data_IF_472632888477
#
_entry.id   IF_472632888477
#
_cell.length_a   1.000
_cell.length_b   1.000
_cell.length_c   1.000
_cell.angle_alpha   90.00
_cell.angle_beta   90.00
_cell.angle_gamma   90.00
#
_symmetry.space_group_name_H-M   'P 1'
#
loop_
_entity.id
_entity.type
_entity.pdbx_description
1 polymer ?
#
# COMPACT_ATOMS: atom_id res chain seq x y z
N UNK A 1 17.68 2.81 7.90
CA UNK A 1 17.55 2.55 9.19
C UNK A 1 18.49 2.02 9.73
N UNK A 2 18.81 1.02 10.04
CA UNK A 2 20.18 -0.34 10.57
C UNK A 2 21.57 0.59 10.62
N UNK A 3 21.83 0.77 9.85
CA UNK A 3 23.01 1.98 9.20
C UNK A 3 23.37 2.91 10.70
N UNK A 4 21.83 3.29 11.28
CA UNK A 4 22.10 4.89 12.23
C UNK A 4 21.08 4.35 13.56
N UNK A 5 20.70 2.99 13.66
CA UNK A 5 19.75 2.75 14.63
C UNK A 5 19.51 1.36 14.74
N UNK A 6 19.51 0.70 16.40
CA UNK A 6 19.50 -0.61 16.34
C UNK A 6 18.02 -1.30 16.26
N UNK A 7 17.14 -1.67 15.67
CA UNK A 7 15.70 -2.30 15.60
C UNK A 7 16.01 -3.03 16.59
N UNK A 8 15.24 -2.30 17.60
CA UNK A 8 14.44 -3.36 18.82
C UNK A 8 13.12 -4.02 18.28
N UNK A 9 12.51 -3.53 17.65
CA UNK A 9 11.06 -4.67 17.63
C UNK A 9 11.27 -4.15 15.87
N UNK A 10 10.18 -5.28 15.68
CA UNK A 10 9.61 -5.16 13.72
C UNK A 10 8.50 -6.04 13.88
N UNK A 11 7.59 -5.51 13.44
CA UNK A 11 6.43 -5.82 13.23
C UNK A 11 5.42 -6.07 11.77
N UNK A 12 5.13 -6.73 11.30
CA UNK A 12 4.49 -6.54 9.78
C UNK A 12 2.90 -6.38 10.11
N UNK A 13 2.34 -5.47 9.54
CA UNK A 13 1.31 -5.09 9.76
C UNK A 13 0.14 -5.05 8.82
N UNK A 14 -1.14 -5.78 8.66
CA UNK A 14 -1.59 -5.67 7.67
C UNK A 14 -3.29 -4.97 7.79
N UNK A 15 -3.57 -4.24 6.60
CA UNK A 15 -5.27 -3.35 6.80
C UNK A 15 -5.72 -3.77 6.20
N UNK A 16 -6.86 -4.41 5.77
CA UNK A 16 -7.83 -4.48 4.38
C UNK A 16 -8.94 -3.05 4.69
N UNK A 17 -9.05 -2.38 3.70
CA UNK A 17 -10.01 -1.35 3.74
C UNK A 17 -10.83 -1.28 2.26
N UNK A 18 -11.94 -1.36 3.08
CA UNK A 18 -13.15 -0.66 1.66
C UNK A 18 -13.07 0.64 1.06
N UNK A 19 -12.74 0.43 -0.62
CA UNK A 19 -12.53 1.53 -1.03
C UNK A 19 -14.16 2.44 -1.49
N UNK A 20 -14.36 3.62 -1.52
CA UNK A 20 -14.28 4.44 -1.79
C UNK A 20 -14.27 4.16 -3.31
N UNK A 21 -15.12 5.13 -4.62
CA UNK A 21 -15.23 4.89 -5.79
C UNK A 21 -13.62 6.25 -6.12
N UNK A 22 -13.72 7.35 -4.84
CA UNK A 22 -12.38 8.47 -5.24
C UNK A 22 -10.85 7.46 -4.53
N UNK A 23 -11.31 6.76 -3.33
CA UNK A 23 -9.86 6.12 -2.78
C UNK A 23 -9.77 5.18 -3.87
N UNK A 24 -10.50 4.25 -4.69
CA UNK A 24 -10.21 3.63 -5.76
C UNK A 24 -9.02 3.87 -7.12
N UNK A 25 -9.98 5.39 -7.44
CA UNK A 25 -8.96 5.77 -8.64
C UNK A 25 -7.75 6.58 -8.17
N UNK A 26 -7.94 7.54 -6.65
CA UNK A 26 -6.72 7.58 -6.38
C UNK A 26 -5.42 6.40 -5.94
N UNK A 27 -5.43 5.31 -5.92
CA UNK A 27 -4.68 4.33 -5.70
C UNK A 27 -4.31 3.90 -7.16
N UNK A 28 -5.17 3.67 -8.18
CA UNK A 28 -4.68 2.91 -9.41
C UNK A 28 -3.77 4.61 -10.02
N UNK A 29 -4.00 5.44 -10.15
CA UNK A 29 -3.53 6.73 -10.24
C UNK A 29 -2.15 6.75 -9.73
N UNK A 30 -2.42 6.25 -8.52
CA UNK A 30 -0.82 6.95 -7.49
C UNK A 30 -0.12 5.42 -7.32
N UNK A 31 -0.61 4.24 -7.61
CA UNK A 31 0.23 3.39 -7.21
C UNK A 31 1.45 2.92 -8.25
N UNK A 32 2.38 2.98 -8.16
CA UNK A 32 3.70 2.90 -9.22
C UNK A 32 3.88 1.65 -10.03
N UNK A 33 3.16 0.62 -9.65
CA UNK A 33 3.06 -1.13 -10.08
C UNK A 33 2.16 -0.80 -11.55
N UNK A 34 1.26 -0.25 -11.06
CA UNK A 34 -0.05 0.11 -12.65
C UNK A 34 0.51 1.39 -13.02
N UNK A 35 1.74 1.92 -13.12
CA UNK A 35 1.84 3.39 -14.15
C UNK A 35 2.06 2.71 -15.82
N UNK A 36 1.88 1.45 -15.99
CA UNK A 36 2.19 0.79 -17.03
C UNK A 36 1.45 -0.08 -17.46
N UNK A 37 -0.14 0.20 -16.61
CA UNK A 37 -1.12 -0.67 -17.16
C UNK A 37 -2.20 0.26 -17.80
N UNK A 38 -2.98 0.19 -18.90
CA UNK A 38 -3.38 0.76 -19.68
C UNK A 38 -5.20 0.56 -19.53
N UNK A 39 -5.19 1.55 -18.04
CA UNK A 39 -6.63 1.56 -17.54
C UNK A 39 -7.83 1.67 -17.87
N UNK A 40 -7.59 2.43 -19.18
CA UNK A 40 -8.96 2.14 -20.03
C UNK A 40 -9.88 0.72 -20.19
N UNK A 41 -8.48 -0.50 -20.18
CA UNK A 41 -9.02 -1.52 -20.43
C UNK A 41 -9.56 -2.26 -19.57
N UNK A 42 -9.32 -2.23 -18.30
CA UNK A 42 -9.68 -2.93 -17.35
C UNK A 42 -10.94 -2.34 -16.31
N UNK A 43 -11.85 -2.76 -15.86
CA UNK A 43 -12.87 -2.90 -15.11
C UNK A 43 -12.33 -2.67 -13.90
N UNK A 44 -12.36 -1.42 -13.20
CA UNK A 44 -11.79 -1.47 -11.88
C UNK A 44 -12.92 -1.61 -10.92
N UNK A 45 -14.10 -1.86 -12.05
CA UNK A 45 -15.56 -1.79 -10.39
C UNK A 45 -15.34 -2.59 -9.81
N UNK A 46 -15.08 -3.84 -9.75
CA UNK A 46 -14.30 -5.07 -9.05
C UNK A 46 -13.62 -4.90 -8.27
N UNK A 47 -13.01 -4.13 -8.08
CA UNK A 47 -11.91 -3.29 -6.93
C UNK A 47 -12.19 -2.89 -5.50
N UNK A 48 -13.13 -3.79 -5.00
CA UNK A 48 -13.76 -2.89 -3.70
C UNK A 48 -12.76 -2.82 -2.45
N UNK A 49 -11.68 -3.70 -2.42
CA UNK A 49 -11.52 -3.83 -1.11
C UNK A 49 -9.55 -3.75 -1.38
N UNK A 50 -8.89 -3.00 -0.65
CA UNK A 50 -7.47 -2.84 -0.68
C UNK A 50 -6.88 -4.01 0.72
N UNK A 51 -6.18 -4.74 0.27
CA UNK A 51 -4.97 -4.61 1.57
C UNK A 51 -3.60 -4.26 1.17
N UNK A 52 -3.58 -3.91 2.47
CA UNK A 52 -1.72 -3.14 2.71
C UNK A 52 -1.41 -3.63 3.88
N UNK A 53 -0.27 -4.35 3.09
CA UNK A 53 0.79 -4.57 4.13
C UNK A 53 2.06 -3.69 4.83
N UNK A 54 2.50 -3.75 5.78
CA UNK A 54 4.03 -2.57 5.74
C UNK A 54 4.51 -3.14 7.25
N UNK A 55 5.85 -3.42 7.12
CA UNK A 55 6.77 -3.42 8.09
C UNK A 55 6.91 -2.03 8.68
N UNK A 56 6.41 -2.25 10.33
CA UNK A 56 6.69 -1.17 11.42
C UNK A 56 8.55 -1.71 11.98
N UNK A 57 9.04 -0.86 11.99
CA UNK A 57 10.46 -0.69 12.40
C UNK A 57 10.37 -0.02 13.80
N UNK A 58 11.20 -0.68 15.10
CA UNK A 58 10.91 0.18 15.91
C UNK A 58 12.54 0.28 16.23
N UNK A 59 13.29 1.40 16.54
CA UNK A 59 14.51 1.09 16.75
C UNK A 59 15.07 2.28 17.68
N UNK A 60 16.42 2.16 18.41
CA UNK A 60 17.06 3.20 19.30
C UNK A 60 18.28 3.57 18.57
N UNK A 61 18.72 4.68 19.19
CA UNK A 61 19.90 5.45 19.20
C UNK A 61 21.14 4.86 19.94
#
# INVERSE_FOLDING_TARGET
FEKYLKTISRETVSATVQLSSEQRMSFIEMTPLLFCVEKDCVDWRTLTHLTIEADVLIGMY
#
